data_IF_530290877019
#
_entry.id   IF_530290877019
#
_cell.length_a   1.000
_cell.length_b   1.000
_cell.length_c   1.000
_cell.angle_alpha   90.00
_cell.angle_beta   90.00
_cell.angle_gamma   90.00
#
_symmetry.space_group_name_H-M   'P 1'
#
loop_
_entity.id
_entity.type
_entity.pdbx_description
1 polymer ?
#
# COMPACT_ATOMS: atom_id res chain seq x y z
N UNK A 1 -14.63 10.25 7.83
CA UNK A 1 -13.20 8.99 7.71
C UNK A 1 -13.10 7.71 6.87
N UNK A 2 -12.57 8.17 5.31
CA UNK A 2 -12.57 7.17 4.41
C UNK A 2 -10.96 7.57 3.17
N UNK A 3 -10.45 8.98 3.67
CA UNK A 3 -9.70 8.64 2.82
C UNK A 3 -8.16 8.01 2.90
N UNK A 4 -7.80 7.86 4.00
CA UNK A 4 -6.78 6.55 4.07
C UNK A 4 -7.03 5.14 3.66
N UNK A 5 -8.43 4.61 4.29
CA UNK A 5 -8.49 3.54 3.51
C UNK A 5 -8.56 3.41 1.94
N UNK A 6 -9.44 4.38 1.55
CA UNK A 6 -9.38 4.30 0.30
C UNK A 6 -7.88 4.27 -0.52
N UNK A 7 -6.86 5.54 -0.21
CA UNK A 7 -5.92 5.42 -0.08
C UNK A 7 -5.14 4.35 -0.30
N UNK A 8 -5.15 3.28 1.01
CA UNK A 8 -4.96 2.12 0.98
C UNK A 8 -5.17 1.16 -0.21
N UNK A 9 -6.88 0.76 -0.40
CA UNK A 9 -7.63 -0.39 -1.08
C UNK A 9 -7.08 0.52 -2.48
N UNK A 10 -6.59 1.94 -2.80
CA UNK A 10 -6.22 2.06 -4.06
C UNK A 10 -4.92 1.65 -4.39
N UNK A 11 -3.90 1.68 -3.82
CA UNK A 11 -2.61 1.17 -3.71
C UNK A 11 -2.36 -0.45 -4.08
N UNK A 12 -3.08 -1.01 -3.52
CA UNK A 12 -3.71 -2.69 -3.40
C UNK A 12 -4.07 -2.87 -4.99
N UNK A 13 -4.60 -2.28 -5.27
CA UNK A 13 -5.66 -2.07 -6.53
C UNK A 13 -5.23 -1.56 -7.73
N UNK A 14 -3.99 -0.87 -7.55
CA UNK A 14 -2.99 -0.19 -8.85
C UNK A 14 -1.80 -1.61 -8.79
N UNK A 15 -1.46 -2.40 -7.54
CA UNK A 15 -0.15 -2.78 -7.82
C UNK A 15 -0.29 -4.65 -8.03
N UNK A 16 -1.88 -4.88 -8.11
CA UNK A 16 -2.31 -5.96 -9.03
C UNK A 16 -2.21 -6.27 -10.02
N UNK A 17 -2.31 -4.44 -10.90
CA UNK A 17 -1.89 -4.35 -12.08
C UNK A 17 -0.19 -4.92 -12.78
N UNK A 18 -0.17 -5.33 -13.85
CA UNK A 18 0.89 -5.03 -14.31
C UNK A 18 1.84 -3.83 -14.60
N UNK A 19 2.76 -3.27 -14.10
CA UNK A 19 3.39 -2.29 -14.02
C UNK A 19 4.74 -2.02 -14.07
N UNK A 20 5.62 -1.46 -14.70
CA UNK A 20 7.08 -1.58 -14.61
C UNK A 20 7.57 -1.49 -12.96
N UNK A 21 9.23 -1.51 -13.69
CA UNK A 21 9.76 -1.37 -12.12
C UNK A 21 9.93 -0.32 -11.46
N UNK A 22 9.88 0.68 -12.69
CA UNK A 22 9.83 2.49 -11.43
C UNK A 22 8.37 2.78 -11.57
N UNK A 23 7.13 2.45 -11.80
CA UNK A 23 5.81 2.48 -11.13
C UNK A 23 5.60 1.75 -10.11
N UNK A 24 6.30 0.60 -10.10
CA UNK A 24 6.34 -0.33 -8.89
C UNK A 24 6.93 -0.27 -7.38
N UNK A 25 7.95 0.89 -7.90
CA UNK A 25 8.93 1.01 -7.20
C UNK A 25 8.55 2.69 -6.51
N UNK A 26 7.75 3.62 -7.23
CA UNK A 26 6.99 4.76 -6.49
C UNK A 26 6.00 4.56 -6.06
N UNK A 27 5.04 3.31 -6.28
CA UNK A 27 3.69 2.72 -5.41
C UNK A 27 4.45 2.34 -4.26
N UNK A 28 5.54 1.84 -3.83
CA UNK A 28 6.06 0.86 -3.02
C UNK A 28 6.45 2.53 -2.20
N UNK A 29 7.16 3.28 -2.40
CA UNK A 29 7.49 4.79 -1.41
C UNK A 29 6.08 5.43 -1.18
N UNK A 30 4.78 5.54 -2.08
CA UNK A 30 4.28 5.62 -1.43
C UNK A 30 3.32 4.94 -0.30
N UNK A 31 3.08 3.60 -0.77
CA UNK A 31 2.59 2.83 0.80
C UNK A 31 3.29 2.90 1.70
N UNK A 32 4.18 3.26 1.76
CA UNK A 32 5.79 3.25 2.45
C UNK A 32 4.90 5.03 3.51
N UNK A 33 5.03 6.12 2.62
CA UNK A 33 4.48 7.70 3.10
C UNK A 33 3.24 6.92 3.91
N UNK A 34 2.04 6.27 3.61
CA UNK A 34 0.92 6.21 3.67
C UNK A 34 0.73 4.95 5.18
N UNK A 35 2.19 4.17 4.98
CA UNK A 35 2.12 3.66 6.65
C UNK A 35 2.55 4.52 7.65
N UNK A 36 3.17 5.89 7.41
CA UNK A 36 3.61 6.69 8.49
C UNK A 36 2.00 7.15 8.56
N UNK A 37 1.74 7.76 8.33
CA UNK A 37 0.13 8.56 7.95
C UNK A 37 -1.05 7.61 8.71
N UNK A 38 -0.56 6.21 8.54
CA UNK A 38 -1.33 5.52 9.73
C UNK A 38 -0.77 5.06 11.31
N UNK A 39 0.51 5.31 11.03
CA UNK A 39 1.35 5.08 12.91
C UNK A 39 1.29 6.30 13.02
N UNK A 40 1.09 7.43 12.74
CA UNK A 40 1.33 8.92 13.59
C UNK A 40 -0.48 9.21 13.43
N UNK A 41 -1.03 8.58 12.83
CA UNK A 41 -2.52 9.23 13.14
C UNK A 41 -2.81 8.38 14.81
N UNK A 42 -3.99 9.19 14.93
CA UNK A 42 -4.54 8.79 16.52
C UNK A 42 -5.97 7.64 16.37
N UNK A 43 -5.78 6.68 15.56
CA UNK A 43 -6.64 5.42 15.64
C UNK A 43 -6.74 4.91 16.16
N UNK A 44 -7.63 4.35 16.98
CA UNK A 44 -8.12 3.41 18.04
C UNK A 44 -8.84 2.28 17.60
N UNK A 45 -8.81 1.23 18.63
CA UNK A 45 -9.46 -0.10 18.22
C UNK A 45 -9.07 -1.14 16.40
N UNK A 46 -10.44 -1.03 15.65
CA UNK A 46 -10.79 -1.50 14.61
C UNK A 46 -10.43 -0.95 13.33
N UNK A 47 -10.36 0.07 13.76
CA UNK A 47 -10.23 1.13 12.63
C UNK A 47 -8.58 0.85 12.46
N UNK A 48 -7.64 0.83 13.39
CA UNK A 48 -6.34 0.72 13.64
C UNK A 48 -5.86 -0.58 12.81
N UNK A 49 -6.77 -1.58 13.20
CA UNK A 49 -6.74 -3.15 12.35
C UNK A 49 -6.39 -3.07 11.46
N UNK A 50 -7.88 -2.76 11.18
CA UNK A 50 -8.12 -2.69 9.69
C UNK A 50 -6.86 -1.95 8.59
N UNK A 51 -6.66 -0.49 9.05
CA UNK A 51 -5.99 0.02 8.45
C UNK A 51 -4.24 -0.68 7.99
N UNK A 52 -4.09 -1.17 9.26
CA UNK A 52 -2.98 -1.84 9.57
C UNK A 52 -2.58 -3.36 8.71
N UNK A 53 -3.76 -4.15 8.45
CA UNK A 53 -4.19 -4.80 7.66
C UNK A 53 -4.23 -4.93 6.19
N UNK A 54 -4.75 -3.73 5.62
CA UNK A 54 -4.62 -3.28 4.11
C UNK A 54 -3.07 -2.47 4.01
N UNK A 55 -2.58 -1.62 4.96
CA UNK A 55 -1.38 -1.29 4.53
C UNK A 55 0.18 -2.42 4.58
N UNK A 56 -0.55 -3.68 4.92
CA UNK A 56 0.62 -4.72 5.16
C UNK A 56 0.28 -5.52 3.60
N UNK A 57 -0.93 -5.45 3.06
CA UNK A 57 -1.34 -6.26 1.72
C UNK A 57 -0.91 -4.97 0.59
N UNK A 58 -1.02 -3.80 0.78
CA UNK A 58 -0.22 -2.91 0.20
C UNK A 58 1.01 -3.01 -0.24
N UNK A 59 1.75 -2.95 0.65
CA UNK A 59 3.38 -3.59 1.03
C UNK A 59 3.50 -4.61 -0.19
N UNK A 60 3.09 -5.61 0.79
CA UNK A 60 3.59 -7.09 -0.09
C UNK A 60 2.79 -7.22 -1.70
N UNK A 61 1.96 -6.91 -1.77
CA UNK A 61 1.43 -6.26 -3.31
C UNK A 61 2.18 -6.11 -4.04
N UNK A 62 2.75 -4.20 -3.78
CA UNK A 62 3.76 -3.83 -4.32
C UNK A 62 5.39 -4.48 -4.57
N UNK A 63 5.36 -5.11 -3.56
CA UNK A 63 7.19 -5.69 -3.25
C UNK A 63 6.82 -6.88 -4.26
N UNK A 64 5.60 -7.73 -4.66
CA UNK A 64 5.49 -8.89 -5.65
C UNK A 64 5.52 -7.95 -7.13
N UNK A 65 4.87 -6.76 -6.87
CA UNK A 65 4.65 -5.87 -8.16
C UNK A 65 6.15 -5.74 -8.88
N UNK A 66 7.23 -5.57 -8.26
CA UNK A 66 8.56 -5.29 -8.67
C UNK A 66 9.00 -6.35 -8.70
N UNK A 67 8.87 -7.60 -7.86
CA UNK A 67 9.76 -9.11 -8.25
C UNK A 67 9.11 -8.96 -9.43
N UNK A 68 7.85 -9.31 -9.89
CA UNK A 68 7.25 -9.76 -11.48
C UNK A 68 8.36 -8.30 -12.92
N UNK A 69 8.31 -7.64 -12.00
CA UNK A 69 8.39 -6.32 -13.29
C UNK A 69 10.41 -6.63 -13.16
N UNK A 70 11.14 -7.09 -12.50
CA UNK A 70 12.14 -7.60 -12.00
C UNK A 70 12.73 -9.01 -13.12
N UNK A 71 11.61 -9.91 -13.18
CA UNK A 71 11.57 -10.77 -13.92
C UNK A 71 10.81 -10.45 -15.36
N UNK A 72 10.53 -9.52 -15.57
CA UNK A 72 9.44 -9.92 -16.98
C UNK A 72 10.38 -9.27 -18.00
#
# INVERSE_FOLDING_TARGET
>A
MGHLRWRLESAVATAQRPLNLETATRLRRRVEALAQEVETGSFTGVERSTLCRLRHQAIQTAELAIRRADTA
#
